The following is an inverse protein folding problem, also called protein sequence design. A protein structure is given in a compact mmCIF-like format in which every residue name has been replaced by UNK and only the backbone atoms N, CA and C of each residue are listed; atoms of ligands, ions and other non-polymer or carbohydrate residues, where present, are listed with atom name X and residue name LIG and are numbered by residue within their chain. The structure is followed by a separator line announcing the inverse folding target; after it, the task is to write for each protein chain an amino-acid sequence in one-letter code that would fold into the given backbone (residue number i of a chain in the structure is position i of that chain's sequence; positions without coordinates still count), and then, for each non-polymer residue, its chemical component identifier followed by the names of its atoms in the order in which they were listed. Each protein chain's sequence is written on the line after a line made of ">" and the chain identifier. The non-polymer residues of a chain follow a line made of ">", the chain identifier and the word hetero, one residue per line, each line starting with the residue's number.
data_IF_659714541358
#
_entry.id   IF_659714541358
#
_cell.length_a   1.000
_cell.length_b   1.000
_cell.length_c   1.000
_cell.angle_alpha   90.00
_cell.angle_beta   90.00
_cell.angle_gamma   90.00
#
_symmetry.space_group_name_H-M   'P 1'
#
loop_
_entity.id
_entity.type
_entity.pdbx_description
1 polymer ?
#
# COMPACT_ATOMS: atom_id res chain seq x y z
N UNK A 1 -3.82 31.05 -46.50
CA UNK A 1 -4.99 31.73 -45.54
C UNK A 1 -4.57 30.25 -44.53
N UNK A 2 -2.87 30.48 -43.45
CA UNK A 2 -2.75 28.99 -43.06
C UNK A 2 -2.99 29.95 -41.52
N UNK A 3 -3.69 29.12 -41.02
CA UNK A 3 -3.95 29.44 -39.43
C UNK A 3 -2.90 28.46 -38.48
N UNK A 4 -2.06 29.72 -37.98
CA UNK A 4 -1.24 29.25 -37.15
C UNK A 4 -1.85 28.34 -35.57
N UNK A 5 -1.38 27.06 -35.53
CA UNK A 5 -1.59 26.37 -34.09
C UNK A 5 -0.27 27.68 -33.34
N UNK A 6 -0.94 28.63 -32.70
CA UNK A 6 -0.87 28.44 -31.54
C UNK A 6 -0.88 27.44 -29.98
N UNK A 7 0.91 26.81 -29.91
CA UNK A 7 1.20 26.38 -28.61
C UNK A 7 0.96 27.45 -27.68
N UNK A 8 0.29 26.33 -26.99
CA UNK A 8 -0.44 27.07 -24.98
C UNK A 8 1.27 27.69 -24.67
N UNK A 9 1.09 29.01 -24.17
CA UNK A 9 2.10 29.46 -23.46
C UNK A 9 2.28 29.27 -22.61
N UNK A 10 3.18 28.35 -21.64
CA UNK A 10 3.18 27.70 -20.68
C UNK A 10 4.36 28.83 -19.32
N UNK A 11 3.24 29.85 -19.36
CA UNK A 11 3.52 30.49 -18.32
C UNK A 11 4.38 29.17 -16.56
N UNK A 12 4.98 29.97 -15.73
CA UNK A 12 5.51 29.06 -14.89
C UNK A 12 4.62 28.99 -13.80
N UNK A 13 3.86 27.71 -13.60
CA UNK A 13 2.64 27.27 -12.69
C UNK A 13 2.89 27.70 -11.49
N UNK A 14 1.99 28.38 -10.36
CA UNK A 14 2.11 28.73 -9.43
C UNK A 14 2.23 27.41 -8.10
N UNK A 15 3.33 27.75 -7.54
CA UNK A 15 3.96 26.67 -6.71
C UNK A 15 2.67 26.21 -5.93
N UNK A 16 2.51 25.04 -5.86
CA UNK A 16 0.84 23.68 -5.15
C UNK A 16 0.10 23.93 -5.66
N UNK A 17 -0.34 25.13 -6.89
CA UNK A 17 -1.47 24.99 -7.52
C UNK A 17 -1.65 23.73 -7.96
N UNK A 18 -2.89 23.69 -8.51
CA UNK A 18 -3.79 22.59 -8.82
C UNK A 18 -2.61 22.03 -10.37
N UNK A 19 -2.35 22.90 -11.24
CA UNK A 19 -1.71 22.53 -12.69
C UNK A 19 -0.14 22.55 -11.98
N UNK A 20 0.48 23.19 -10.72
CA UNK A 20 1.70 22.70 -10.57
C UNK A 20 1.78 21.21 -9.89
N UNK A 21 0.78 21.00 -9.21
CA UNK A 21 0.53 19.24 -8.60
C UNK A 21 0.57 18.57 -9.95
N UNK A 22 -0.47 18.64 -11.14
CA UNK A 22 -0.35 18.20 -12.20
C UNK A 22 0.50 17.91 -13.37
N UNK A 23 1.45 18.93 -13.14
CA UNK A 23 2.70 19.01 -14.04
C UNK A 23 4.18 18.23 -12.75
N UNK A 24 4.33 18.05 -12.14
CA UNK A 24 5.11 17.66 -11.71
C UNK A 24 5.37 16.02 -11.95
N UNK A 25 6.51 15.58 -12.45
CA UNK A 25 7.26 14.53 -12.14
C UNK A 25 7.74 14.04 -10.96
N UNK A 26 8.17 12.72 -10.29
CA UNK A 26 8.64 12.87 -9.38
C UNK A 26 10.02 12.98 -9.09
N UNK A 27 10.92 13.50 -10.09
CA UNK A 27 12.25 13.62 -10.80
C UNK A 27 11.89 15.27 -9.85
N UNK A 28 10.96 15.89 -10.60
CA UNK A 28 10.95 17.60 -10.15
C UNK A 28 10.52 17.11 -8.79
N UNK A 29 9.77 16.53 -8.50
CA UNK A 29 9.31 16.47 -6.61
C UNK A 29 10.22 16.81 -5.84
N UNK A 30 11.41 15.57 -6.28
CA UNK A 30 12.26 15.27 -5.15
C UNK A 30 12.94 16.41 -5.28
N UNK A 31 13.44 17.01 -6.64
CA UNK A 31 14.71 18.35 -6.27
C UNK A 31 13.96 19.76 -5.77
N UNK A 32 12.81 19.50 -5.98
CA UNK A 32 11.99 20.49 -5.12
C UNK A 32 12.26 20.68 -3.60
N UNK A 33 11.62 19.19 -2.92
CA UNK A 33 11.91 18.85 -1.86
C UNK A 33 13.32 18.77 -0.81
N UNK A 34 14.54 18.01 -1.90
CA UNK A 34 15.81 17.86 -1.51
C UNK A 34 16.88 18.88 -2.64
N UNK A 35 16.90 20.25 -2.66
CA UNK A 35 17.74 20.94 -4.06
C UNK A 35 18.90 20.69 -3.21
N UNK A 36 19.35 20.17 -2.42
CA UNK A 36 20.99 19.69 -2.08
C UNK A 36 21.76 18.20 -3.04
N UNK A 37 20.26 17.74 -3.29
CA UNK A 37 20.97 16.53 -3.84
C UNK A 37 21.05 16.81 -5.67
N UNK A 38 20.88 17.90 -6.50
CA UNK A 38 20.49 18.36 -7.36
C UNK A 38 21.54 17.95 -8.39
N UNK A 39 22.71 17.04 -8.35
CA UNK A 39 23.26 16.42 -8.94
C UNK A 39 23.06 15.12 -8.86
N UNK A 40 21.89 14.80 -8.86
CA UNK A 40 21.39 12.99 -10.02
C UNK A 40 21.47 13.53 -11.30
N UNK A 41 22.90 13.05 -11.69
CA UNK A 41 23.20 12.82 -13.03
C UNK A 41 22.83 10.66 -12.35
N UNK A 42 22.62 10.14 -13.71
CA UNK A 42 22.88 8.69 -13.74
C UNK A 42 23.74 7.69 -12.68
N UNK A 43 24.52 8.21 -12.82
CA UNK A 43 25.66 8.05 -12.44
C UNK A 43 25.58 8.44 -10.36
N UNK A 44 24.74 9.41 -9.95
CA UNK A 44 24.77 9.30 -8.90
C UNK A 44 23.55 8.48 -7.81
N UNK A 45 22.68 7.93 -9.31
CA UNK A 45 21.74 6.91 -8.79
C UNK A 45 22.54 5.49 -9.13
N UNK A 46 24.00 5.61 -9.80
CA UNK A 46 24.47 4.13 -9.15
C UNK A 46 25.95 4.26 -8.58
N UNK A 47 25.92 5.52 -8.01
CA UNK A 47 27.21 5.87 -7.12
C UNK A 47 26.58 5.56 -5.34
N UNK A 48 24.88 6.02 -5.48
CA UNK A 48 24.52 5.72 -4.13
C UNK A 48 24.65 3.83 -4.24
N UNK A 49 24.71 3.07 -5.41
CA UNK A 49 24.13 1.44 -5.56
C UNK A 49 25.29 0.78 -5.67
N UNK A 50 26.81 1.51 -5.97
CA UNK A 50 27.54 0.11 -6.19
C UNK A 50 28.77 0.49 -5.35
N UNK A 51 29.31 1.24 -4.17
CA UNK A 51 30.46 1.18 -3.62
C UNK A 51 30.63 0.68 -1.96
N UNK A 52 30.67 -0.27 -1.94
CA UNK A 52 31.42 -1.11 -1.31
C UNK A 52 33.07 -0.31 -1.12
N UNK A 53 33.22 1.16 -0.84
CA UNK A 53 34.45 1.78 -0.88
C UNK A 53 34.68 2.03 0.50
N UNK A 54 35.62 1.92 0.97
CA UNK A 54 36.13 1.98 2.57
C UNK A 54 36.19 3.42 3.11
N UNK A 55 36.75 4.29 1.73
CA UNK A 55 36.60 5.74 2.22
C UNK A 55 36.16 6.74 2.13
N UNK A 56 34.62 6.79 2.03
CA UNK A 56 33.88 7.63 1.66
C UNK A 56 33.02 7.29 3.52
N UNK A 57 33.50 7.35 4.77
CA UNK A 57 32.91 7.48 5.81
C UNK A 57 32.14 9.31 5.84
N UNK A 58 31.12 9.37 5.88
CA UNK A 58 30.62 10.30 6.11
C UNK A 58 31.11 11.05 7.69
N UNK A 59 31.70 11.52 8.43
CA UNK A 59 32.03 11.26 9.97
C UNK A 59 30.69 11.03 10.58
N UNK A 60 30.40 10.31 11.12
CA UNK A 60 29.03 10.75 12.20
C UNK A 60 28.89 11.88 12.95
N UNK A 61 30.02 12.98 13.39
CA UNK A 61 29.09 14.41 13.67
C UNK A 61 28.88 15.17 12.06
N UNK A 62 28.41 15.07 10.91
CA UNK A 62 28.32 15.48 10.16
C UNK A 62 26.63 14.90 9.80
N UNK A 63 26.22 13.58 10.19
CA UNK A 63 24.95 12.86 10.12
C UNK A 63 23.80 13.39 11.84
N UNK A 64 24.95 14.14 13.04
CA UNK A 64 24.26 14.73 13.93
C UNK A 64 23.25 16.29 13.26
N UNK A 65 24.22 16.62 12.20
CA UNK A 65 23.52 18.17 11.85
C UNK A 65 22.26 17.28 10.66
N UNK A 66 21.93 16.64 10.21
CA UNK A 66 20.57 16.51 10.04
C UNK A 66 19.91 15.43 10.87
N UNK A 67 20.33 15.75 11.57
CA UNK A 67 19.45 14.73 12.91
C UNK A 67 18.30 15.47 13.97
N UNK A 68 17.91 16.66 13.31
CA UNK A 68 16.46 17.77 13.67
C UNK A 68 15.65 17.16 12.39
N UNK A 69 15.11 16.04 12.49
CA UNK A 69 13.99 16.10 11.50
C UNK A 69 12.52 15.95 12.57
N UNK A 70 11.40 16.37 12.49
CA UNK A 70 10.33 16.04 13.27
C UNK A 70 9.87 14.68 13.34
N UNK A 71 9.73 14.11 14.62
CA UNK A 71 9.72 12.40 14.79
C UNK A 71 8.15 12.39 14.25
N UNK A 72 7.81 11.00 13.66
CA UNK A 72 7.00 10.98 13.04
C UNK A 72 5.26 11.52 14.33
N UNK A 73 5.84 11.41 15.00
CA UNK A 73 4.56 11.95 16.48
C UNK A 73 4.80 13.30 16.31
N UNK A 74 5.28 14.39 15.59
CA UNK A 74 5.20 15.77 15.62
C UNK A 74 4.97 16.35 14.28
N UNK A 75 4.59 15.32 13.06
CA UNK A 75 3.42 15.48 12.51
C UNK A 75 2.30 14.50 12.24
N UNK A 76 2.00 13.85 13.52
CA UNK A 76 0.85 13.03 14.07
C UNK A 76 0.24 14.74 14.75
N UNK A 77 1.24 14.79 15.45
CA UNK A 77 0.59 16.51 16.56
C UNK A 77 0.44 17.19 15.59
N UNK A 78 0.89 18.15 14.60
CA UNK A 78 0.56 18.59 13.32
C UNK A 78 -1.35 17.86 12.69
N UNK A 79 -1.04 17.38 12.42
CA UNK A 79 -2.39 16.63 11.54
C UNK A 79 -3.68 16.81 12.47
N UNK A 80 -3.54 16.18 13.89
CA UNK A 80 -4.76 16.47 14.84
C UNK A 80 -4.94 17.56 15.15
N UNK A 81 -3.71 18.71 15.22
CA UNK A 81 -3.90 19.72 15.72
C UNK A 81 -4.65 20.67 14.75
N UNK A 82 -4.36 20.72 13.00
CA UNK A 82 -5.38 20.72 11.37
C UNK A 82 -6.52 20.39 11.83
N UNK A 83 -6.97 18.96 11.76
CA UNK A 83 -7.92 18.87 12.38
C UNK A 83 -8.95 18.95 13.12
N UNK A 84 -8.57 19.57 14.54
CA UNK A 84 -9.25 20.01 15.35
C UNK A 84 -9.74 21.45 15.30
N UNK A 85 -9.09 21.92 14.44
CA UNK A 85 -9.23 23.68 13.75
C UNK A 85 -10.38 23.53 12.59
N UNK A 86 -10.21 22.32 11.34
CA UNK A 86 -11.16 22.59 11.00
C UNK A 86 -12.58 22.24 11.32
N UNK A 87 -12.66 21.42 12.66
CA UNK A 87 -14.41 21.17 13.22
C UNK A 87 -14.60 22.89 13.92
N UNK A 88 -13.43 23.67 13.93
CA UNK A 88 -14.08 25.09 14.53
C UNK A 88 -14.43 26.14 13.94
N UNK A 89 -13.80 26.09 12.20
CA UNK A 89 -13.45 27.21 11.62
C UNK A 89 -14.48 27.34 10.11
N UNK A 90 -15.63 27.11 10.36
CA UNK A 90 -17.21 26.75 9.79
C UNK A 90 -17.43 28.15 10.13
N UNK A 91 -16.35 29.80 10.96
CA UNK A 91 -16.98 31.33 10.54
C UNK A 91 -15.71 32.02 10.19
N UNK A 92 -14.96 32.06 8.97
CA UNK A 92 -14.94 33.46 8.86
C UNK A 92 -14.93 33.68 6.97
N UNK A 93 -14.69 34.63 6.33
CA UNK A 93 -14.54 34.84 4.77
C UNK A 93 -13.21 35.28 4.25
N UNK A 94 -12.66 35.27 3.14
CA UNK A 94 -11.79 35.42 2.39
C UNK A 94 -11.31 36.42 2.92
N UNK A 95 -10.09 37.18 2.37
CA UNK A 95 -8.88 37.76 1.55
C UNK A 95 -7.94 37.41 0.83
N UNK A 96 -7.68 37.82 -0.10
CA UNK A 96 -6.66 37.55 -1.45
C UNK A 96 -5.27 38.28 -0.55
N UNK A 97 -4.25 37.72 -0.58
CA UNK A 97 -2.56 37.99 -1.01
C UNK A 97 -1.49 37.20 -1.08
N UNK A 98 -1.26 37.30 -2.46
CA UNK A 98 0.28 37.24 -2.80
C UNK A 98 1.43 36.37 -1.56
N UNK A 99 1.71 35.15 -2.16
CA UNK A 99 3.45 34.35 -2.16
C UNK A 99 3.99 34.36 -0.55
N UNK A 100 4.08 33.32 -0.01
CA UNK A 100 5.11 32.84 0.95
C UNK A 100 5.95 31.38 0.63
N UNK A 101 6.60 31.80 0.68
CA UNK A 101 8.27 30.46 0.50
C UNK A 101 8.54 30.70 2.25
N UNK A 102 8.45 29.82 2.74
CA UNK A 102 9.10 29.57 4.61
C UNK A 102 10.11 28.65 3.77
N UNK A 103 10.90 29.00 4.38
CA UNK A 103 12.14 29.13 4.35
C UNK A 103 12.71 28.28 5.74
N UNK A 104 12.35 26.96 6.13
CA UNK A 104 12.62 26.23 7.27
C UNK A 104 14.43 26.34 7.58
N UNK A 105 14.81 27.53 8.20
CA UNK A 105 16.25 27.69 8.56
C UNK A 105 15.57 27.09 9.99
N UNK A 106 16.07 26.01 10.86
CA UNK A 106 16.67 25.87 11.87
C UNK A 106 15.59 25.67 12.77
N UNK A 107 15.24 24.44 13.66
CA UNK A 107 14.88 24.69 15.27
C UNK A 107 14.24 25.71 15.75
N UNK A 108 12.99 25.86 15.22
CA UNK A 108 12.20 27.14 16.58
C UNK A 108 10.79 26.87 16.77
N UNK A 109 10.22 26.98 17.95
CA UNK A 109 9.01 26.80 17.97
C UNK A 109 8.02 27.38 16.76
N UNK A 110 7.43 26.44 16.01
CA UNK A 110 6.36 26.88 15.34
C UNK A 110 5.07 27.76 15.70
N UNK A 111 4.73 28.97 15.83
CA UNK A 111 3.68 29.71 15.98
C UNK A 111 2.31 28.92 15.08
N UNK A 112 1.22 28.80 15.92
CA UNK A 112 0.20 28.26 15.25
C UNK A 112 -0.31 29.15 14.16
N UNK A 113 0.41 30.60 13.79
CA UNK A 113 -0.54 31.31 12.58
C UNK A 113 0.67 30.90 11.28
N UNK A 114 2.07 30.53 11.76
CA UNK A 114 2.85 29.57 10.94
C UNK A 114 2.63 28.39 10.06
N UNK A 115 2.08 27.58 10.85
CA UNK A 115 1.14 26.49 10.20
C UNK A 115 -0.09 26.55 9.85
N UNK A 116 -0.37 27.14 10.08
CA UNK A 116 -1.61 28.07 9.41
C UNK A 116 -1.60 28.68 7.90
N UNK A 117 -0.66 28.87 7.80
CA UNK A 117 0.30 29.43 6.48
C UNK A 117 1.01 28.35 5.08
N UNK A 118 0.72 26.86 6.15
CA UNK A 118 1.58 26.01 5.20
C UNK A 118 0.78 24.94 5.07
N UNK A 119 0.10 25.51 3.45
CA UNK A 119 -0.51 24.49 2.84
C UNK A 119 -0.61 23.19 3.44
N UNK A 120 -1.43 22.46 3.39
CA UNK A 120 -1.14 21.14 3.70
C UNK A 120 -0.80 19.83 2.43
N UNK A 121 -1.24 21.12 1.09
CA UNK A 121 0.04 20.79 0.05
C UNK A 121 1.31 20.37 0.04
N UNK A 122 2.14 21.07 1.04
CA UNK A 122 3.37 21.02 1.00
C UNK A 122 3.85 19.81 1.68
N UNK A 123 2.89 19.10 3.02
CA UNK A 123 3.27 18.23 3.48
C UNK A 123 2.89 16.74 2.87
N UNK A 124 1.95 17.47 2.62
CA UNK A 124 1.77 16.09 1.00
C UNK A 124 2.75 15.88 0.05
N UNK A 125 3.55 16.82 -0.30
CA UNK A 125 4.27 16.86 -1.36
C UNK A 125 5.40 16.03 -0.48
N UNK A 126 6.06 16.89 0.44
CA UNK A 126 7.19 16.54 1.13
C UNK A 126 7.03 15.25 1.59
N UNK A 127 5.86 14.50 2.14
CA UNK A 127 5.84 13.15 2.47
C UNK A 127 6.04 12.54 1.53
N UNK A 128 5.16 12.32 0.31
CA UNK A 128 5.24 11.57 -1.26
C UNK A 128 7.08 12.02 -1.28
N UNK A 129 7.47 13.08 -2.14
CA UNK A 129 9.32 13.24 -1.93
C UNK A 129 9.71 12.10 -1.07
N UNK A 130 9.46 12.15 0.38
CA UNK A 130 10.00 11.33 1.21
C UNK A 130 10.13 9.71 0.59
N UNK A 131 8.49 9.47 0.39
CA UNK A 131 8.46 8.26 0.54
C UNK A 131 9.14 7.64 -1.03
N UNK A 132 8.70 8.26 -2.25
CA UNK A 132 9.74 7.99 -3.09
C UNK A 132 10.62 8.08 -2.99
N UNK A 133 11.84 8.36 -2.60
CA UNK A 133 12.92 8.51 -2.32
C UNK A 133 13.44 7.44 -1.49
N UNK A 134 12.68 6.78 -0.47
CA UNK A 134 12.78 5.46 0.34
C UNK A 134 12.42 4.50 -0.65
N UNK A 135 11.64 4.74 -1.45
CA UNK A 135 11.41 3.03 -2.20
C UNK A 135 12.27 3.35 -3.55
N UNK A 136 12.51 4.19 -3.79
CA UNK A 136 14.10 4.26 -4.96
C UNK A 136 15.04 3.95 -4.50
N UNK A 137 14.98 4.01 -2.47
CA UNK A 137 16.41 3.48 -2.13
C UNK A 137 16.01 1.92 -1.97
N UNK A 138 15.17 1.20 -1.38
CA UNK A 138 14.23 0.16 -1.32
C UNK A 138 14.42 -0.72 -2.00
N UNK A 139 13.96 -0.48 -3.43
CA UNK A 139 14.16 -0.92 -4.56
C UNK A 139 15.74 -1.04 -5.14
N UNK A 140 16.47 -0.27 -5.22
CA UNK A 140 18.16 -0.38 -5.55
C UNK A 140 18.82 -1.09 -4.36
N UNK A 141 18.40 -1.69 -3.10
CA UNK A 141 18.81 -2.42 -1.96
C UNK A 141 18.74 -3.74 -2.18
N UNK A 142 17.26 -3.63 -2.70
CA UNK A 142 16.84 -5.21 -2.94
C UNK A 142 16.85 -5.93 -4.32
N UNK A 143 16.59 -4.83 -4.91
CA UNK A 143 16.50 -5.91 -6.73
C UNK A 143 17.63 -6.06 -7.15
N UNK A 144 17.84 -7.20 -6.41
CA UNK A 144 19.46 -8.01 -6.76
C UNK A 144 19.99 -8.49 -8.22
N UNK A 145 19.75 -7.58 -9.37
CA UNK A 145 19.99 -7.43 -10.12
C UNK A 145 19.40 -6.15 -11.63
N UNK A 146 20.42 -5.44 -12.54
CA UNK A 146 20.15 -4.70 -13.56
C UNK A 146 19.20 -5.21 -14.30
N UNK A 147 18.15 -6.66 -13.83
CA UNK A 147 17.60 -7.19 -14.93
C UNK A 147 16.17 -7.38 -14.30
N UNK A 148 15.60 -7.08 -13.53
CA UNK A 148 14.52 -7.02 -12.48
C UNK A 148 13.70 -5.85 -13.61
N UNK A 149 12.78 -6.76 -14.82
CA UNK A 149 11.86 -5.59 -15.65
C UNK A 149 10.81 -5.07 -15.06
N UNK A 150 10.76 -5.33 -13.81
CA UNK A 150 9.41 -4.80 -13.33
C UNK A 150 10.10 -3.51 -11.92
N UNK A 151 11.19 -3.52 -11.62
CA UNK A 151 12.15 -3.31 -10.82
C UNK A 151 12.43 -1.62 -11.71
N UNK A 152 12.65 -1.75 -12.58
CA UNK A 152 13.15 -0.77 -14.16
C UNK A 152 11.93 -0.19 -14.58
N UNK A 153 10.89 -0.94 -14.79
CA UNK A 153 9.65 -0.33 -14.59
C UNK A 153 9.05 1.14 -14.07
N UNK A 154 8.99 0.36 -12.57
CA UNK A 154 8.84 0.96 -11.51
C UNK A 154 9.71 2.52 -11.26
N UNK A 155 10.71 2.19 -11.36
CA UNK A 155 11.51 3.31 -10.82
C UNK A 155 11.44 4.58 -12.25
N UNK A 156 11.05 3.99 -13.15
CA UNK A 156 10.62 5.50 -14.16
C UNK A 156 9.57 5.63 -14.05
N UNK A 157 8.39 4.93 -13.23
CA UNK A 157 7.38 5.75 -12.91
C UNK A 157 7.22 6.86 -12.32
N UNK A 158 8.23 5.95 -10.59
CA UNK A 158 8.56 6.61 -9.37
C UNK A 158 9.19 8.05 -10.36
N UNK A 159 9.89 8.63 -11.00
CA UNK A 159 10.74 9.60 -11.25
C UNK A 159 10.27 10.03 -12.57
N UNK A 160 9.36 9.78 -13.78
CA UNK A 160 9.09 10.23 -14.94
C UNK A 160 7.62 10.79 -14.76
N UNK A 161 6.97 9.87 -14.59
CA UNK A 161 5.17 9.92 -14.52
C UNK A 161 5.03 11.32 -14.19
N UNK A 162 4.11 11.43 -15.20
CA UNK A 162 3.41 13.01 -14.94
C UNK A 162 2.00 13.05 -13.59
N UNK A 163 1.86 14.09 -13.10
CA UNK A 163 0.72 14.28 -12.14
C UNK A 163 1.28 13.01 -11.23
N UNK A 164 2.50 13.27 -10.74
CA UNK A 164 2.89 12.06 -9.52
C UNK A 164 2.45 11.70 -8.24
N UNK A 165 1.75 13.03 -7.71
CA UNK A 165 1.10 12.95 -6.80
C UNK A 165 -0.52 12.56 -6.65
N UNK A 166 -0.79 12.26 -8.03
CA UNK A 166 -2.37 11.95 -8.22
C UNK A 166 -2.11 10.03 -9.02
N UNK A 167 -0.59 9.92 -9.02
CA UNK A 167 -0.51 9.05 -10.23
C UNK A 167 -0.97 7.64 -9.69
N UNK A 168 -1.85 6.75 -9.87
CA UNK A 168 -2.89 5.88 -9.50
C UNK A 168 -2.70 4.79 -10.69
N UNK A 169 -2.26 3.31 -10.20
CA UNK A 169 -2.43 2.02 -10.80
C UNK A 169 -3.57 1.29 -10.96
N UNK A 170 -3.97 0.74 -12.38
CA UNK A 170 -5.73 0.02 -12.41
C UNK A 170 -5.28 -1.69 -12.78
N UNK A 171 -5.16 -2.08 -11.79
CA UNK A 171 -4.91 -3.57 -11.65
C UNK A 171 -6.17 -4.38 -11.53
N UNK A 172 -7.04 -3.69 -10.68
CA UNK A 172 -8.09 -4.46 -10.83
C UNK A 172 -9.46 -3.41 -11.57
N UNK A 173 -10.43 -3.54 -11.92
CA UNK A 173 -12.02 -2.83 -12.37
C UNK A 173 -11.96 -2.12 -11.15
N UNK A 174 -12.24 -2.82 -10.34
CA UNK A 174 -13.17 -1.95 -8.90
C UNK A 174 -12.47 -1.07 -8.58
N UNK A 175 -10.70 -1.31 -7.85
CA UNK A 175 -10.11 -0.38 -7.12
C UNK A 175 -8.50 0.41 -7.56
N UNK A 176 -8.51 1.46 -7.73
CA UNK A 176 -6.69 1.59 -8.08
C UNK A 176 -6.44 2.05 -6.41
N UNK A 177 -4.84 1.78 -7.11
CA UNK A 177 -4.35 1.97 -6.11
C UNK A 177 -3.58 3.01 -6.24
N UNK A 178 -3.42 4.08 -5.69
CA UNK A 178 -2.91 5.36 -5.50
C UNK A 178 -1.05 5.17 -5.25
N UNK A 179 -0.18 5.87 -5.72
CA UNK A 179 1.39 5.78 -5.38
C UNK A 179 1.20 5.82 -4.24
N UNK A 180 0.90 6.81 -3.48
CA UNK A 180 0.90 6.72 -1.91
C UNK A 180 0.90 5.56 -1.00
N UNK A 181 -0.18 4.26 -1.53
CA UNK A 181 -0.24 3.69 -0.94
C UNK A 181 0.52 2.31 -1.31
N UNK A 182 1.00 2.34 -2.65
CA UNK A 182 2.44 1.85 -3.26
C UNK A 182 3.62 1.68 -2.91
N UNK A 183 3.92 3.00 -2.08
CA UNK A 183 5.04 3.15 -1.22
C UNK A 183 4.98 2.75 0.26
N UNK A 184 3.91 1.89 0.74
CA UNK A 184 3.60 1.07 2.02
C UNK A 184 4.68 -0.27 1.58
N UNK A 185 4.68 -0.44 0.51
CA UNK A 185 4.90 -1.60 0.51
C UNK A 185 6.93 -2.11 0.58
N UNK A 186 7.52 -0.86 0.50
CA UNK A 186 8.72 -0.62 0.62
C UNK A 186 9.49 -1.56 2.37
N UNK A 187 10.45 -1.77 2.60
CA UNK A 187 10.87 -2.37 3.69
C UNK A 187 10.09 -3.31 4.35
N UNK A 188 10.13 -3.13 5.55
CA UNK A 188 9.07 -3.94 6.57
C UNK A 188 8.08 -3.28 6.70
N UNK A 189 7.58 -1.97 5.89
CA UNK A 189 6.28 -0.98 6.52
C UNK A 189 5.13 -1.82 6.17
N UNK A 190 4.00 -1.24 7.00
CA UNK A 190 2.50 -1.67 6.78
C UNK A 190 2.07 -1.37 6.06
N UNK A 191 1.40 -2.25 5.40
CA UNK A 191 0.64 -1.58 3.75
C UNK A 191 -0.80 -1.45 4.69
N UNK A 192 -1.46 -0.57 4.05
CA UNK A 192 -2.56 0.46 4.43
C UNK A 192 -3.46 -0.70 3.99
N UNK A 193 -4.82 -0.18 4.64
CA UNK A 193 -6.33 -0.77 3.65
C UNK A 193 -6.46 -0.93 2.31
N UNK A 194 -6.08 -0.15 1.63
CA UNK A 194 -6.32 0.59 -0.22
C UNK A 194 -5.53 -0.83 -0.35
N UNK A 195 -4.07 -0.83 0.05
CA UNK A 195 -3.58 -2.38 -0.78
C UNK A 195 -3.98 -3.27 -0.29
N UNK A 196 -4.50 -3.67 0.99
CA UNK A 196 -5.28 -4.90 1.03
C UNK A 196 -6.28 -5.63 0.43
N UNK A 197 -7.32 -4.40 0.36
CA UNK A 197 -8.39 -4.31 -0.50
C UNK A 197 -8.41 -4.54 -1.82
N UNK A 198 -7.40 -4.28 -2.23
CA UNK A 198 -7.05 -4.22 -3.83
C UNK A 198 -6.66 -5.66 -4.12
N UNK A 199 -5.66 -6.91 -3.35
CA UNK A 199 -4.99 -7.41 -3.59
C UNK A 199 -6.14 -8.59 -3.53
N UNK A 200 -7.46 -8.09 -2.61
CA UNK A 200 -8.51 -9.45 -2.03
C UNK A 200 -8.91 -9.17 -3.54
N UNK A 201 -9.31 -7.42 -3.86
CA UNK A 201 -10.44 -7.93 -5.06
C UNK A 201 -9.45 -8.62 -6.69
N UNK A 202 -8.10 -8.45 -6.72
CA UNK A 202 -7.34 -9.07 -7.56
C UNK A 202 -7.58 -10.92 -7.27
N UNK A 203 -7.71 -11.32 -6.18
CA UNK A 203 -7.65 -12.33 -5.56
C UNK A 203 -9.33 -12.84 -6.02
N UNK A 204 -10.03 -12.35 -6.06
CA UNK A 204 -11.52 -12.25 -6.21
C UNK A 204 -11.73 -12.32 -7.85
N UNK A 205 -10.79 -11.11 -8.52
CA UNK A 205 -11.20 -11.70 -10.10
C UNK A 205 -10.34 -12.75 -10.34
N UNK A 206 -9.24 -13.25 -9.76
CA UNK A 206 -7.97 -14.43 -10.11
C UNK A 206 -8.89 -15.96 -10.25
N UNK A 207 -9.69 -15.86 -8.35
CA UNK A 207 -9.50 -17.47 -8.07
C UNK A 207 -10.96 -17.70 -7.67
N UNK A 208 -11.65 -16.89 -8.20
CA UNK A 208 -13.51 -17.35 -7.98
C UNK A 208 -14.15 -17.66 -9.61
N UNK A 209 -13.32 -18.00 -10.41
CA UNK A 209 -14.10 -18.58 -11.53
C UNK A 209 -15.00 -19.50 -11.53
N UNK A 210 -15.41 -20.10 -10.08
CA UNK A 210 -16.28 -20.87 -9.78
C UNK A 210 -17.63 -20.50 -8.73
N UNK A 211 -17.18 -19.38 -8.24
CA UNK A 211 -17.75 -18.71 -7.07
C UNK A 211 -17.42 -19.74 -5.94
N UNK A 212 -16.08 -20.38 -6.02
CA UNK A 212 -16.24 -20.78 -5.15
C UNK A 212 -15.59 -20.25 -3.74
N UNK A 213 -14.96 -19.75 -3.67
CA UNK A 213 -14.43 -18.68 -3.13
C UNK A 213 -14.76 -17.05 -2.68
N UNK A 214 -14.97 -16.63 -1.50
CA UNK A 214 -15.44 -15.42 -1.30
C UNK A 214 -14.23 -14.57 -0.48
N UNK A 215 -14.18 -13.24 -1.40
CA UNK A 215 -13.14 -12.31 -0.40
C UNK A 215 -13.25 -11.30 -0.22
N UNK A 216 -13.53 -11.66 1.01
CA UNK A 216 -14.56 -9.92 2.14
C UNK A 216 -13.62 -8.96 2.00
N UNK A 217 -13.87 -7.89 1.52
CA UNK A 217 -12.93 -6.35 2.05
C UNK A 217 -12.38 -6.47 3.37
N UNK A 218 -11.53 -5.33 3.57
CA UNK A 218 -10.94 -5.46 4.83
C UNK A 218 -11.64 -5.15 5.93
N UNK A 219 -11.47 -6.14 6.86
CA UNK A 219 -12.73 -5.86 7.92
C UNK A 219 -11.92 -4.74 9.63
N UNK A 220 -12.46 -3.81 9.39
CA UNK A 220 -12.37 -2.68 10.28
C UNK A 220 -13.53 -3.40 11.67
N UNK A 221 -13.19 -3.66 12.39
CA UNK A 221 -13.27 -4.12 13.88
C UNK A 221 -14.62 -3.53 14.49
N UNK A 222 -14.46 -1.69 14.07
CA UNK A 222 -15.75 -1.13 14.65
C UNK A 222 -16.65 -1.05 13.77
N UNK A 223 -16.79 -1.31 12.45
CA UNK A 223 -17.49 -1.45 10.97
C UNK A 223 -18.69 -2.28 11.34
N UNK A 224 -18.08 -3.73 11.90
CA UNK A 224 -18.98 -4.75 12.34
C UNK A 224 -19.72 -4.45 13.71
N UNK A 225 -19.01 -3.69 14.36
CA UNK A 225 -19.91 -4.01 15.98
C UNK A 225 -20.94 -3.11 15.70
N UNK A 226 -20.49 -1.82 15.08
CA UNK A 226 -21.30 -0.82 15.49
C UNK A 226 -22.90 -1.13 14.17
N UNK A 227 -23.00 -2.12 13.62
CA UNK A 227 -24.02 -2.41 12.72
C UNK A 227 -25.51 -2.52 13.19
N UNK A 228 -25.57 -2.52 14.05
CA UNK A 228 -27.41 -2.04 14.52
C UNK A 228 -28.22 -1.50 13.88
N UNK A 229 -27.80 -1.12 13.00
CA UNK A 229 -28.68 -0.05 12.05
C UNK A 229 -28.44 -0.22 10.70
N UNK A 230 -27.80 -1.14 10.10
CA UNK A 230 -27.85 -1.86 8.72
C UNK A 230 -27.76 -3.14 8.75
N UNK A 231 -29.16 -3.67 8.91
CA UNK A 231 -29.30 -4.74 7.97
C UNK A 231 -28.90 -5.76 6.57
N UNK A 232 -29.21 -4.12 5.83
CA UNK A 232 -28.78 -4.39 4.46
C UNK A 232 -26.86 -4.78 4.42
N UNK A 233 -26.23 -4.40 5.19
CA UNK A 233 -24.69 -4.74 5.12
C UNK A 233 -24.39 -5.72 5.14
N UNK A 234 -25.08 -6.55 6.22
CA UNK A 234 -24.78 -8.06 5.95
C UNK A 234 -25.31 -8.91 4.81
N UNK A 235 -26.63 -8.40 4.11
CA UNK A 235 -26.94 -9.61 2.98
C UNK A 235 -26.62 -9.21 1.66
N UNK A 236 -25.08 -8.75 1.66
CA UNK A 236 -24.46 -8.39 0.34
C UNK A 236 -23.78 -9.42 -0.47
N UNK A 237 -23.39 -10.58 0.09
CA UNK A 237 -23.44 -12.10 -0.79
C UNK A 237 -24.35 -13.08 -0.13
N UNK A 238 -25.92 -12.79 0.75
CA UNK A 238 -26.75 -13.51 0.67
C UNK A 238 -27.03 -14.62 -0.63
N UNK A 239 -27.28 -14.42 -1.45
CA UNK A 239 -27.63 -14.62 -3.21
C UNK A 239 -26.15 -15.62 -3.61
N UNK A 240 -25.10 -15.34 -3.30
CA UNK A 240 -24.00 -15.97 -3.62
C UNK A 240 -23.91 -17.22 -2.82
N UNK A 241 -23.71 -16.86 -1.61
CA UNK A 241 -24.29 -18.25 -0.29
C UNK A 241 -24.78 -18.64 -0.34
N UNK A 242 -26.10 -18.64 -0.26
CA UNK A 242 -27.45 -19.13 -0.56
C UNK A 242 -27.47 -20.26 -2.02
N UNK A 243 -26.57 -20.04 -3.20
CA UNK A 243 -26.26 -20.87 -4.17
C UNK A 243 -25.78 -22.28 -3.75
N UNK A 244 -25.01 -22.38 -2.55
CA UNK A 244 -24.48 -23.63 -1.99
C UNK A 244 -23.26 -24.35 -2.52
N UNK A 245 -22.30 -22.97 -3.79
CA UNK A 245 -21.17 -23.20 -4.82
C UNK A 245 -20.15 -22.37 -3.70
N UNK A 246 -20.74 -22.10 -2.77
CA UNK A 246 -19.19 -20.97 -2.19
C UNK A 246 -18.74 -22.28 -1.03
N UNK A 247 -17.68 -22.71 -1.03
CA UNK A 247 -16.92 -23.68 -0.28
C UNK A 247 -15.48 -22.80 1.22
N UNK A 248 -15.29 -21.32 0.28
CA UNK A 248 -14.44 -20.77 1.58
C UNK A 248 -15.30 -19.14 1.54
N UNK A 249 -14.81 -18.74 2.76
CA UNK A 249 -14.52 -17.16 2.46
C UNK A 249 -12.91 -16.41 3.07
N UNK A 250 -12.71 -15.75 2.68
CA UNK A 250 -11.58 -15.21 3.55
C UNK A 250 -11.45 -13.92 3.73
N UNK A 251 -11.35 -13.32 4.35
CA UNK A 251 -11.10 -11.77 5.07
C UNK A 251 -9.65 -11.51 6.06
N UNK A 252 -9.25 -10.26 5.26
CA UNK A 252 -8.08 -9.69 6.77
C UNK A 252 -8.32 -8.44 7.46
N UNK A 253 -8.21 -8.96 8.34
CA UNK A 253 -8.61 -8.34 9.68
C UNK A 253 -7.76 -7.33 10.13
N UNK A 254 -8.05 -5.76 10.80
CA UNK A 254 -7.06 -5.03 11.14
C UNK A 254 -7.33 -4.74 12.60
N UNK A 255 -6.74 -5.32 13.42
CA UNK A 255 -6.44 -5.22 14.95
C UNK A 255 -6.11 -3.80 15.34
N UNK A 256 -6.74 -2.60 15.00
CA UNK A 256 -6.42 -1.06 14.85
C UNK A 256 -5.79 -0.97 16.57
N UNK A 257 -5.73 -1.07 17.49
CA UNK A 257 -5.50 -1.27 18.70
C UNK A 257 -3.92 -1.51 18.88
N UNK A 258 -3.18 -2.64 17.98
CA UNK A 258 -1.98 -3.38 17.93
C UNK A 258 -1.55 -2.42 16.21
N UNK A 259 -2.10 -1.89 16.03
CA UNK A 259 -2.14 -2.07 14.12
C UNK A 259 -1.57 -2.89 13.39
N UNK A 260 -1.84 -4.08 13.55
CA UNK A 260 -1.97 -5.65 13.34
C UNK A 260 -2.69 -6.30 12.50
N UNK A 261 -2.02 -6.67 11.63
CA UNK A 261 -3.11 -7.48 10.51
C UNK A 261 -3.19 -9.10 10.71
N UNK A 262 -4.39 -9.71 10.91
CA UNK A 262 -4.33 -11.29 11.19
C UNK A 262 -5.15 -11.54 9.62
N UNK A 263 -5.60 -12.62 9.59
CA UNK A 263 -6.28 -13.46 8.56
C UNK A 263 -7.65 -14.48 9.13
N UNK A 264 -9.12 -14.25 8.36
CA UNK A 264 -9.96 -15.82 8.70
C UNK A 264 -10.15 -16.10 7.63
N UNK A 265 -10.44 -17.25 7.57
CA UNK A 265 -10.66 -18.32 7.11
C UNK A 265 -12.27 -18.78 7.22
N UNK A 266 -13.35 -18.87 6.85
CA UNK A 266 -14.79 -19.59 6.83
C UNK A 266 -14.63 -20.58 6.20
N UNK A 267 -14.65 -21.73 6.39
CA UNK A 267 -15.28 -22.83 5.69
C UNK A 267 -16.63 -23.70 6.06
N UNK A 268 -17.02 -22.87 4.69
CA UNK A 268 -18.23 -23.76 4.67
C UNK A 268 -18.72 -25.29 4.69
N UNK A 269 -17.93 -25.53 4.24
CA UNK A 269 -18.13 -27.35 3.86
C UNK A 269 -17.78 -28.21 5.38
N UNK A 270 -17.24 -27.50 5.94
CA UNK A 270 -16.42 -27.97 7.08
C UNK A 270 -17.40 -27.18 8.48
N UNK A 271 -17.89 -26.03 8.03
CA UNK A 271 -18.80 -25.32 9.30
C UNK A 271 -18.03 -24.76 10.06
N UNK A 272 -17.00 -24.16 9.79
CA UNK A 272 -15.45 -23.98 10.76
C UNK A 272 -14.91 -22.21 10.82
N UNK A 273 -14.83 -21.68 11.71
CA UNK A 273 -13.96 -20.56 11.50
C UNK A 273 -12.97 -20.79 11.73
N UNK A 274 -11.74 -19.95 11.06
CA UNK A 274 -10.70 -20.26 11.56
C UNK A 274 -10.28 -18.52 11.65
N UNK A 275 -8.91 -18.52 12.44
CA UNK A 275 -7.76 -17.54 12.27
C UNK A 275 -6.60 -17.82 12.47
N UNK A 276 -5.67 -16.84 12.05
CA UNK A 276 -4.34 -17.07 11.64
C UNK A 276 -3.84 -15.65 12.02
N UNK A 277 -2.87 -15.55 12.74
CA UNK A 277 -2.12 -14.76 13.60
C UNK A 277 -0.81 -14.72 13.24
N UNK A 278 0.26 -13.54 12.53
CA UNK A 278 1.80 -13.81 12.50
C UNK A 278 2.49 -13.77 13.33
N UNK A 279 1.61 -12.86 14.63
CA UNK A 279 2.40 -12.78 16.35
C UNK A 279 1.67 -13.74 17.40
N UNK A 280 1.06 -14.91 17.10
CA UNK A 280 0.04 -15.62 17.76
C UNK A 280 -0.68 -15.09 18.09
N UNK A 281 -1.62 -14.00 17.99
CA UNK A 281 -2.74 -13.93 18.50
C UNK A 281 -3.58 -14.26 18.45
N UNK A 282 -4.93 -14.24 20.00
CA UNK A 282 -6.46 -14.41 19.11
C UNK A 282 -6.96 -13.68 18.47
N UNK A 283 -7.78 -14.20 17.91
CA UNK A 283 -8.75 -13.29 16.64
C UNK A 283 -9.91 -12.23 18.24
N UNK A 284 -9.76 -11.15 17.72
CA UNK A 284 -10.75 -10.51 18.32
C UNK A 284 -12.16 -11.15 18.56
N UNK A 285 -13.06 -11.24 19.74
CA UNK A 285 -14.49 -11.78 19.96
C UNK A 285 -15.14 -10.97 18.78
N UNK A 286 -15.16 -9.95 18.67
CA UNK A 286 -15.90 -9.03 18.47
C UNK A 286 -15.76 -9.39 16.92
N UNK A 287 -14.77 -9.80 16.04
CA UNK A 287 -15.00 -10.31 14.79
C UNK A 287 -15.32 -11.72 15.15
N UNK A 288 -15.37 -12.83 15.60
CA UNK A 288 -16.11 -13.79 15.46
C UNK A 288 -17.45 -13.91 15.82
N UNK A 289 -17.78 -12.58 16.91
CA UNK A 289 -19.32 -12.36 16.44
C UNK A 289 -19.86 -11.71 15.62
N UNK A 290 -19.13 -10.90 15.10
CA UNK A 290 -19.15 -9.93 13.50
C UNK A 290 -19.61 -11.05 12.58
N UNK A 291 -18.79 -12.07 12.31
CA UNK A 291 -18.80 -13.03 11.12
C UNK A 291 -20.33 -13.86 11.15
N UNK A 292 -19.85 -14.36 12.77
CA UNK A 292 -21.19 -15.21 13.12
C UNK A 292 -22.94 -14.69 13.14
N UNK A 293 -22.69 -13.29 12.96
CA UNK A 293 -23.86 -12.71 13.07
C UNK A 293 -24.27 -12.14 11.31
N UNK A 294 -22.94 -12.17 10.06
CA UNK A 294 -23.22 -12.08 9.13
C UNK A 294 -23.67 -13.71 8.55
N UNK A 295 -23.49 -14.28 8.98
CA UNK A 295 -23.75 -15.72 8.97
C UNK A 295 -25.36 -16.25 8.97
N UNK A 296 -25.76 -15.58 9.97
CA UNK A 296 -27.03 -15.73 10.15
C UNK A 296 -28.09 -15.02 9.57
N UNK A 297 -27.56 -13.65 9.43
CA UNK A 297 -28.63 -12.93 9.01
C UNK A 297 -28.42 -13.48 7.32
N UNK A 298 -27.61 -14.00 6.92
CA UNK A 298 -27.69 -14.48 4.87
C UNK A 298 -28.70 -16.00 5.27
N UNK A 299 -29.25 -16.34 6.39
CA UNK A 299 -29.94 -17.53 6.73
C UNK A 299 -29.07 -18.91 6.74
N UNK A 300 -27.61 -18.97 6.57
CA UNK A 300 -26.22 -20.08 6.51
C UNK A 300 -26.03 -20.28 7.86
N UNK A 301 -27.05 -21.66 8.04
CA UNK A 301 -26.80 -22.91 9.13
C UNK A 301 -26.22 -22.61 10.77
N UNK A 302 -27.06 -21.55 11.19
CA UNK A 302 -26.47 -21.05 12.09
C UNK A 302 -26.60 -21.81 13.58
N UNK A 303 -27.28 -23.04 13.55
CA UNK A 303 -26.91 -24.84 14.91
C UNK A 303 -25.77 -25.31 14.20
N UNK A 304 -25.26 -25.36 12.86
CA UNK A 304 -24.13 -26.29 12.31
C UNK A 304 -22.80 -25.88 12.57
N UNK A 305 -22.26 -24.68 12.93
CA UNK A 305 -21.14 -24.43 12.98
C UNK A 305 -20.43 -24.55 14.12
N UNK A 306 -18.98 -25.45 14.10
CA UNK A 306 -18.02 -25.76 15.31
C UNK A 306 -18.19 -24.42 15.89
N UNK A 307 -18.11 -24.96 17.40
CA UNK A 307 -17.80 -23.42 18.56
C UNK A 307 -16.38 -23.17 18.41
N UNK A 308 -16.37 -21.50 18.83
CA UNK A 308 -15.19 -21.19 18.51
C UNK A 308 -14.70 -21.00 17.25
N UNK A 309 -12.99 -20.69 17.92
CA UNK A 309 -12.68 -20.61 16.48
C UNK A 309 -11.22 -21.54 16.36
N UNK A 310 -10.79 -21.89 15.12
CA UNK A 310 -9.94 -22.73 14.93
C UNK A 310 -8.47 -22.23 14.39
N UNK A 311 -7.47 -22.75 14.09
CA UNK A 311 -6.18 -22.14 13.70
C UNK A 311 -6.40 -21.77 12.36
N UNK A 312 -6.43 -21.08 11.51
CA UNK A 312 -5.62 -20.41 10.21
C UNK A 312 -4.21 -20.61 10.50
N UNK A 313 -3.76 -21.49 9.47
CA UNK A 313 -2.43 -21.70 8.73
C UNK A 313 -1.82 -20.13 8.38
N UNK A 314 -0.63 -19.35 9.18
CA UNK A 314 -0.51 -18.80 8.61
C UNK A 314 1.56 -18.90 9.05
N UNK A 315 1.90 -17.93 8.10
CA UNK A 315 3.83 -17.94 8.67
C UNK A 315 3.90 -17.05 9.82
N UNK A 316 5.09 -17.40 11.00
CA UNK A 316 5.05 -16.08 11.82
C UNK A 316 6.43 -15.17 11.37
N UNK A 317 5.83 -14.13 11.82
CA UNK A 317 6.57 -13.33 11.74
C UNK A 317 7.71 -12.80 12.81
N UNK A 318 8.67 -12.58 12.63
CA UNK A 318 9.84 -11.39 13.71
C UNK A 318 8.35 -10.39 14.24
N UNK A 319 8.80 -10.26 15.55
CA UNK A 319 8.47 -8.99 16.60
C UNK A 319 8.54 -7.67 15.66
N UNK A 320 9.64 -7.26 15.19
CA UNK A 320 9.91 -6.34 14.63
C UNK A 320 9.21 -6.32 12.89
N UNK A 321 9.04 -6.79 12.48
CA UNK A 321 8.51 -6.94 10.88
C UNK A 321 7.05 -6.68 11.23
N UNK A 322 6.87 -5.09 9.90
CA UNK A 322 5.50 -4.90 9.32
C UNK A 322 4.97 -5.18 8.65
N UNK A 323 5.18 -6.81 8.64
CA UNK A 323 4.82 -7.81 7.28
C UNK A 323 3.62 -8.54 7.67
N UNK A 324 3.22 -8.48 8.39
CA UNK A 324 1.25 -8.58 9.01
C UNK A 324 0.63 -8.90 7.89
N UNK A 325 0.28 -7.87 6.84
CA UNK A 325 -0.68 -7.42 6.60
C UNK A 325 -0.33 -8.44 5.12
N UNK A 326 1.36 -8.72 4.44
CA UNK A 326 1.81 -9.20 3.77
C UNK A 326 1.49 -10.72 3.53
N UNK A 327 1.59 -10.69 4.86
CA UNK A 327 1.79 -12.41 5.61
C UNK A 327 0.31 -12.86 5.50
N UNK A 328 -0.84 -11.98 5.93
CA UNK A 328 -1.96 -11.96 5.74
C UNK A 328 -2.50 -13.15 4.22
N UNK A 329 -2.06 -11.89 3.75
CA UNK A 329 -2.43 -11.84 2.08
C UNK A 329 -2.20 -13.43 1.42
N UNK A 330 -0.85 -13.37 1.86
CA UNK A 330 -0.14 -14.56 1.31
C UNK A 330 -0.73 -15.82 1.78
N UNK A 331 -0.76 -16.41 3.25
CA UNK A 331 -1.74 -17.26 3.85
C UNK A 331 -3.17 -17.61 3.15
N UNK A 332 -3.49 -16.74 2.98
CA UNK A 332 -5.27 -16.64 2.25
C UNK A 332 -5.17 -16.91 0.36
N UNK A 333 -3.81 -16.64 -0.29
CA UNK A 333 -3.55 -17.44 -1.39
C UNK A 333 -3.08 -18.36 -1.04
N UNK A 334 -2.22 -19.25 -0.08
CA UNK A 334 -2.11 -20.22 -0.23
C UNK A 334 -3.08 -21.60 0.28
N UNK A 335 -3.65 -20.93 0.86
CA UNK A 335 -4.99 -21.91 0.76
C UNK A 335 -5.93 -21.91 0.16
N UNK A 336 -5.92 -21.34 -1.32
CA UNK A 336 -6.66 -21.25 -2.51
C UNK A 336 -5.79 -21.81 -3.64
N UNK A 337 -4.68 -21.54 -3.36
CA UNK A 337 -3.76 -21.98 -4.28
C UNK A 337 -2.23 -22.42 -3.74
N UNK A 338 -2.78 -23.76 -3.33
CA UNK A 338 -1.36 -24.34 -2.29
C UNK A 338 -0.03 -24.83 -3.45
N UNK A 339 0.48 -24.36 -4.41
CA UNK A 339 1.33 -24.15 -5.07
C UNK A 339 2.30 -23.06 -4.69
N UNK A 340 1.74 -21.75 -4.34
CA UNK A 340 2.13 -20.86 -3.08
C UNK A 340 2.83 -20.93 -2.47
N UNK A 341 4.15 -20.92 -2.18
CA UNK A 341 4.76 -20.73 -0.74
C UNK A 341 4.13 -19.95 0.18
N UNK A 342 4.17 -20.49 1.36
CA UNK A 342 3.99 -19.49 3.09
C UNK A 342 5.04 -18.86 3.24
N UNK A 343 5.26 -17.37 3.48
CA UNK A 343 5.92 -16.53 3.52
C UNK A 343 7.12 -16.52 4.37
N UNK A 344 8.76 -16.59 4.12
CA UNK A 344 9.31 -16.52 5.33
C UNK A 344 10.22 -15.77 5.25
N UNK A 345 10.88 -15.36 6.71
CA UNK A 345 11.74 -13.83 6.90
C UNK A 345 12.56 -13.42 5.66
N UNK A 346 13.00 -14.46 5.22
CA UNK A 346 14.32 -14.60 4.11
C UNK A 346 13.79 -14.12 2.35
N UNK A 347 12.28 -14.42 2.50
CA UNK A 347 11.48 -14.35 1.25
C UNK A 347 10.64 -12.94 1.61
N UNK A 348 10.74 -11.86 2.67
CA UNK A 348 9.92 -11.02 3.02
C UNK A 348 9.99 -10.02 1.77
N UNK A 349 11.11 -9.55 1.30
CA UNK A 349 11.14 -8.88 -0.25
C UNK A 349 10.56 -9.31 -1.03
N UNK A 350 10.96 -10.66 -1.43
CA UNK A 350 10.61 -11.27 -2.50
C UNK A 350 8.89 -11.41 -2.29
N UNK A 351 8.42 -11.39 -1.91
CA UNK A 351 6.80 -11.22 -1.45
C UNK A 351 6.32 -9.90 -1.60
N UNK A 352 6.58 -9.16 -1.06
CA UNK A 352 6.64 -7.66 -1.27
C UNK A 352 6.70 -7.04 -2.47
N UNK A 353 7.64 -7.35 -3.13
CA UNK A 353 8.01 -7.32 -4.81
C UNK A 353 7.48 -7.65 -5.37
N UNK A 354 6.40 -8.80 -5.04
CA UNK A 354 5.49 -9.93 -6.39
C UNK A 354 4.11 -9.14 -5.46
N UNK A 355 3.15 -8.76 -4.49
CA UNK A 355 3.07 -8.31 -4.18
C UNK A 355 2.67 -6.71 -4.86
N UNK A 356 4.05 -6.01 -4.99
CA UNK A 356 3.50 -4.29 -5.77
C UNK A 356 3.86 -4.78 -6.85
N UNK A 357 4.30 -5.87 -7.90
CA UNK A 357 4.25 -6.13 -9.30
C UNK A 357 2.76 -6.20 -9.94
N UNK A 358 1.53 -7.29 -9.12
CA UNK A 358 0.18 -7.42 -8.71
C UNK A 358 -0.69 -6.10 -8.67
N UNK A 359 -0.47 -5.70 -7.91
CA UNK A 359 -0.81 -4.27 -7.58
C UNK A 359 -0.69 -3.06 -8.09
N UNK A 360 0.36 -3.17 -9.07
CA UNK A 360 0.74 -1.82 -10.11
C UNK A 360 0.27 -2.33 -11.38
N UNK A 361 -0.44 -3.55 -11.47
CA UNK A 361 -0.52 -3.90 -12.74
C UNK A 361 0.59 -4.15 -14.18
N UNK A 362 1.70 -4.28 -13.24
CA UNK A 362 3.07 -4.53 -13.93
C UNK A 362 2.71 -5.76 -15.37
N UNK A 363 2.01 -6.73 -14.83
CA UNK A 363 1.57 -7.96 -15.84
C UNK A 363 1.08 -8.16 -16.87
N UNK A 364 0.09 -7.07 -16.40
CA UNK A 364 -0.88 -6.17 -17.35
C UNK A 364 -0.60 -5.81 -18.67
N UNK A 365 0.27 -4.83 -18.24
CA UNK A 365 1.17 -3.89 -18.71
C UNK A 365 2.53 -4.36 -19.70
N UNK A 366 2.82 -5.02 -19.36
CA UNK A 366 3.65 -6.04 -19.66
C UNK A 366 3.50 -7.10 -20.98
N UNK A 367 2.28 -7.91 -20.38
CA UNK A 367 1.05 -8.89 -21.63
C UNK A 367 0.94 -8.14 -22.57
N UNK A 368 0.71 -6.65 -23.00
CA UNK A 368 0.39 -5.76 -23.98
C UNK A 368 2.00 -6.00 -24.59
N UNK A 369 3.01 -6.55 -24.30
CA UNK A 369 4.48 -6.18 -24.99
C UNK A 369 5.00 -7.57 -24.81
N UNK A 370 4.03 -8.51 -24.83
CA UNK A 370 4.64 -10.06 -24.79
C UNK A 370 4.73 -11.28 -24.06
N UNK A 371 4.21 -11.10 -22.97
CA UNK A 371 4.07 -12.33 -21.81
C UNK A 371 2.46 -12.42 -20.97
N UNK A 372 2.19 -14.28 -20.90
CA UNK A 372 0.82 -14.35 -20.32
C UNK A 372 1.03 -14.16 -18.81
N UNK A 373 0.15 -13.37 -18.24
CA UNK A 373 -0.21 -13.33 -16.78
C UNK A 373 -0.08 -15.06 -15.95
N UNK A 374 -0.55 -16.12 -16.52
CA UNK A 374 -0.09 -17.19 -16.26
C UNK A 374 1.50 -17.55 -15.76
N UNK A 375 2.22 -16.93 -16.58
CA UNK A 375 3.77 -17.32 -16.28
C UNK A 375 4.34 -16.84 -15.17
N UNK A 376 3.86 -15.96 -14.60
CA UNK A 376 4.20 -15.00 -13.04
C UNK A 376 3.12 -15.34 -11.93
N UNK A 377 2.17 -16.86 -12.22
CA UNK A 377 1.61 -17.71 -11.03
C UNK A 377 2.45 -19.01 -10.81
N UNK A 378 3.02 -19.14 -11.65
CA UNK A 378 3.97 -20.23 -11.48
C UNK A 378 5.19 -19.79 -10.62
N UNK A 379 5.50 -21.12 -9.42
CA UNK A 379 6.44 -20.85 -8.78
C UNK A 379 8.21 -20.72 -9.50
N UNK A 380 8.10 -21.20 -10.48
CA UNK A 380 9.79 -21.28 -10.60
C UNK A 380 9.58 -21.13 -12.74
N UNK A 381 10.57 -20.24 -12.84
CA UNK A 381 11.04 -20.08 -14.00
C UNK A 381 11.89 -21.57 -14.76
N UNK A 382 11.44 -22.17 -15.47
CA UNK A 382 11.94 -23.61 -15.99
C UNK A 382 13.82 -23.64 -16.13
N UNK A 383 14.26 -24.37 -15.07
CA UNK A 383 15.24 -24.86 -14.94
C UNK A 383 14.66 -26.45 -14.59
N UNK A 384 14.26 -27.06 -16.11
CA UNK A 384 13.70 -28.66 -16.24
C UNK A 384 13.55 -28.64 -17.89
N UNK A 385 14.22 -28.44 -18.38
CA UNK A 385 14.82 -28.73 -19.75
C UNK A 385 16.37 -29.32 -19.90
N UNK A 386 16.45 -30.43 -19.46
CA UNK A 386 17.25 -30.81 -19.57
C UNK A 386 17.71 -32.54 -18.97
N UNK A 387 17.00 -33.78 -19.91
CA UNK A 387 17.51 -35.07 -20.06
C UNK A 387 15.99 -36.13 -20.29
N UNK A 388 16.06 -36.34 -21.67
CA UNK A 388 15.95 -37.64 -22.57
C UNK A 388 17.00 -38.06 -23.15
N UNK A 389 17.69 -38.41 -22.66
CA UNK A 389 18.43 -39.63 -23.47
C UNK A 389 18.39 -40.69 -22.31
#
# INVERSE_FOLDING_TARGET
>A
MTSANQTPSSGPSTPYSREWREALTGRDLLNWAFPSVTEISEAAIEGIFCKKDENSIIPCSEIATLQTIPSAKNLLYAKRLIGELDTGARTRSHTNEGSWAVRIGSFGNFDKTTIKLLDPIVFEAMDMARGIREMLKWIGDNASSARDPFAVWFRDQLLNAPNIMQLSFRASTHVPLNLSSALFFRNEQYIDDEAIRLVLDLFSEHYTANNQYIFIPPLRIQQWTSSTKYNKSFLWKKEELESGRVEKAFAVVHMQHLDHWGAVQIDFINQELSFGDSLAMNCPITVESGIRKWLVACKIGENKWKRGMGLFRIARQPSTSGSCGIIALNAIEHAVNPSISLWEPQSAVEHRMRMLELVTAYSTVSSLNNYSILDMLSPFGAEGLNAVH
#
